data_IF_302930775285
#
_entry.id   IF_302930775285
#
_cell.length_a   1.000
_cell.length_b   1.000
_cell.length_c   1.000
_cell.angle_alpha   90.00
_cell.angle_beta   90.00
_cell.angle_gamma   90.00
#
_symmetry.space_group_name_H-M   'P 1'
#
loop_
_entity.id
_entity.type
_entity.pdbx_description
1 polymer ?
#
# COMPACT_ATOMS: atom_id res chain seq x y z
N UNK A 1 -31.12 -57.83 -26.19
CA UNK A 1 -30.69 -56.22 -26.32
C UNK A 1 -29.80 -55.62 -24.90
N UNK A 2 -28.45 -55.36 -24.84
CA UNK A 2 -27.65 -55.21 -23.88
C UNK A 2 -26.55 -54.70 -24.40
N UNK A 3 -26.25 -53.63 -24.31
CA UNK A 3 -24.95 -52.50 -25.10
C UNK A 3 -24.50 -52.24 -23.79
N UNK A 4 -22.98 -53.01 -23.54
CA UNK A 4 -21.98 -52.72 -22.39
C UNK A 4 -21.50 -51.54 -23.09
N UNK A 5 -21.63 -50.47 -22.15
CA UNK A 5 -21.16 -49.28 -22.24
C UNK A 5 -19.63 -49.80 -22.37
N UNK A 6 -18.62 -48.37 -23.12
CA UNK A 6 -17.72 -48.82 -23.52
C UNK A 6 -16.76 -47.90 -22.40
N UNK A 7 -15.50 -48.98 -21.63
CA UNK A 7 -15.16 -48.12 -20.64
C UNK A 7 -14.12 -47.10 -20.86
N UNK A 8 -14.35 -45.49 -20.73
CA UNK A 8 -13.07 -44.53 -20.93
C UNK A 8 -11.57 -44.69 -21.28
N UNK A 9 -11.21 -45.07 -22.48
CA UNK A 9 -9.53 -44.85 -22.71
C UNK A 9 -8.70 -44.75 -21.60
N UNK A 10 -8.27 -44.72 -20.85
CA UNK A 10 -7.22 -43.79 -20.02
C UNK A 10 -6.28 -43.04 -20.78
N UNK A 11 -6.09 -41.72 -20.31
CA UNK A 11 -5.47 -40.75 -20.49
C UNK A 11 -3.69 -41.61 -21.16
N UNK A 12 -3.41 -41.75 -21.92
CA UNK A 12 -1.75 -41.96 -22.06
C UNK A 12 -1.37 -41.41 -21.40
N UNK A 13 -0.53 -42.27 -19.62
CA UNK A 13 0.64 -41.56 -19.32
C UNK A 13 1.77 -41.43 -20.41
N UNK A 14 2.62 -40.14 -20.37
CA UNK A 14 3.32 -39.35 -21.26
C UNK A 14 4.49 -40.33 -20.64
N UNK A 15 5.13 -41.27 -21.38
CA UNK A 15 6.44 -41.99 -20.74
C UNK A 15 7.22 -40.66 -20.84
N UNK A 16 7.97 -39.64 -19.70
CA UNK A 16 9.12 -39.31 -19.55
C UNK A 16 9.79 -39.96 -20.23
N UNK A 17 10.84 -39.55 -21.29
CA UNK A 17 12.02 -39.87 -21.67
C UNK A 17 13.16 -40.39 -20.57
N UNK A 18 13.42 -41.63 -20.27
CA UNK A 18 14.78 -42.58 -19.76
C UNK A 18 15.29 -41.33 -19.70
N UNK A 19 15.93 -40.69 -19.19
CA UNK A 19 17.21 -39.98 -19.00
C UNK A 19 18.03 -40.86 -18.70
N UNK A 20 18.85 -41.51 -19.65
CA UNK A 20 20.18 -41.85 -19.92
C UNK A 20 21.05 -41.37 -19.20
N UNK A 21 21.98 -41.17 -18.11
CA UNK A 21 22.57 -40.26 -17.36
C UNK A 21 23.79 -40.11 -18.18
N UNK A 22 23.76 -39.51 -19.55
CA UNK A 22 24.87 -38.67 -19.97
C UNK A 22 25.02 -37.95 -18.75
N UNK A 23 26.35 -37.66 -18.93
CA UNK A 23 27.30 -36.24 -17.95
C UNK A 23 26.23 -35.38 -17.58
N UNK A 24 25.34 -34.86 -16.93
CA UNK A 24 24.75 -33.69 -17.15
C UNK A 24 25.99 -32.41 -17.63
N UNK A 25 25.42 -31.82 -18.27
CA UNK A 25 26.35 -30.22 -18.70
C UNK A 25 26.10 -29.50 -18.02
N UNK A 26 27.33 -28.94 -16.71
CA UNK A 26 26.97 -28.63 -16.00
C UNK A 26 25.91 -27.27 -16.41
N UNK A 27 24.64 -27.24 -15.29
CA UNK A 27 23.60 -25.96 -15.68
C UNK A 27 24.36 -24.98 -15.52
N UNK A 28 24.40 -24.62 -17.38
CA UNK A 28 25.54 -23.40 -17.55
C UNK A 28 25.20 -22.46 -16.63
N UNK A 29 25.88 -22.27 -15.65
CA UNK A 29 25.76 -21.01 -14.84
C UNK A 29 26.03 -19.80 -16.11
N UNK A 30 24.90 -19.22 -16.26
CA UNK A 30 24.83 -17.98 -17.51
C UNK A 30 25.21 -16.52 -16.34
N UNK A 31 25.99 -15.67 -16.59
CA UNK A 31 26.73 -14.81 -15.74
C UNK A 31 25.72 -14.10 -15.39
N UNK A 32 25.96 -14.22 -13.91
CA UNK A 32 25.05 -13.94 -12.65
C UNK A 32 24.12 -12.49 -12.96
N UNK A 33 24.73 -12.32 -13.58
CA UNK A 33 24.07 -10.59 -14.46
C UNK A 33 22.06 -11.38 -14.50
N UNK A 34 22.23 -11.98 -15.74
CA UNK A 34 21.22 -12.72 -16.32
C UNK A 34 20.12 -13.06 -15.63
N UNK A 35 20.77 -14.00 -14.97
CA UNK A 35 19.71 -14.58 -13.78
C UNK A 35 18.96 -13.78 -13.19
N UNK A 36 19.83 -12.67 -13.03
CA UNK A 36 19.84 -11.57 -11.75
C UNK A 36 18.64 -10.62 -12.36
N UNK A 37 18.89 -10.18 -13.98
CA UNK A 37 17.40 -9.59 -14.25
C UNK A 37 16.55 -10.50 -14.24
N UNK A 38 16.32 -11.72 -14.93
CA UNK A 38 15.09 -12.51 -14.82
C UNK A 38 14.65 -12.48 -13.65
N UNK A 39 14.99 -12.69 -12.57
CA UNK A 39 14.45 -13.06 -10.99
C UNK A 39 13.71 -11.47 -11.04
N UNK A 40 14.03 -10.32 -11.33
CA UNK A 40 13.40 -8.84 -11.01
C UNK A 40 12.68 -8.90 -11.91
N UNK A 41 11.91 -10.09 -12.92
CA UNK A 41 10.24 -9.58 -13.41
C UNK A 41 9.72 -11.10 -13.11
N UNK A 42 9.86 -11.68 -11.84
CA UNK A 42 9.43 -12.80 -10.98
C UNK A 42 8.48 -11.97 -10.31
N UNK A 43 7.67 -12.92 -9.43
CA UNK A 43 6.82 -11.98 -8.30
C UNK A 43 7.11 -12.86 -7.46
N UNK A 44 6.67 -12.18 -5.92
CA UNK A 44 7.49 -12.75 -4.85
C UNK A 44 7.31 -14.08 -4.44
N UNK A 45 5.79 -14.96 -4.33
CA UNK A 45 6.09 -16.02 -4.61
C UNK A 45 7.19 -16.99 -5.52
N UNK A 46 7.19 -16.73 -6.91
CA UNK A 46 8.30 -17.07 -7.61
C UNK A 46 9.82 -17.42 -6.96
N UNK A 47 9.83 -15.86 -6.65
CA UNK A 47 11.38 -16.13 -6.41
C UNK A 47 11.75 -16.78 -4.92
N UNK A 48 10.80 -16.72 -4.19
CA UNK A 48 10.67 -17.84 -3.15
C UNK A 48 11.09 -19.21 -3.68
N UNK A 49 9.80 -19.59 -4.55
CA UNK A 49 10.01 -20.75 -5.54
C UNK A 49 11.73 -21.66 -5.56
N UNK A 50 11.67 -20.41 -6.69
CA UNK A 50 13.31 -20.05 -7.02
C UNK A 50 14.42 -20.81 -6.24
N UNK A 51 14.56 -19.98 -5.01
CA UNK A 51 15.38 -19.61 -4.15
C UNK A 51 15.80 -21.01 -3.28
N UNK A 52 14.33 -21.85 -3.51
CA UNK A 52 14.25 -23.37 -2.60
C UNK A 52 14.54 -24.19 -3.16
N UNK A 53 15.25 -24.13 -4.86
CA UNK A 53 15.54 -25.10 -5.78
C UNK A 53 16.91 -25.58 -5.35
N UNK A 54 18.26 -24.70 -5.16
CA UNK A 54 19.27 -24.84 -4.75
C UNK A 54 19.72 -23.71 -3.76
N UNK A 55 20.86 -24.16 -3.31
CA UNK A 55 22.04 -23.04 -2.65
C UNK A 55 22.34 -21.74 -3.36
N UNK A 56 22.81 -22.28 -4.84
CA UNK A 56 23.09 -20.90 -5.51
C UNK A 56 21.83 -19.98 -6.13
N UNK A 57 20.79 -20.28 -6.07
CA UNK A 57 19.63 -19.66 -6.63
C UNK A 57 19.24 -18.98 -5.56
N UNK A 58 18.98 -18.79 -4.15
CA UNK A 58 19.46 -18.55 -3.12
C UNK A 58 20.13 -17.45 -2.93
N UNK A 59 21.47 -17.62 -3.18
CA UNK A 59 22.20 -16.48 -2.93
C UNK A 59 22.11 -15.45 -4.21
N UNK A 60 21.65 -16.10 -5.51
CA UNK A 60 21.10 -14.95 -6.91
C UNK A 60 20.17 -13.74 -6.22
N UNK A 61 18.79 -14.65 -5.42
CA UNK A 61 17.53 -14.03 -5.63
C UNK A 61 18.28 -13.27 -4.14
N UNK A 62 18.98 -13.47 -3.07
CA UNK A 62 18.81 -12.70 -2.02
C UNK A 62 19.77 -11.39 -2.51
N UNK A 63 20.06 -11.29 -3.51
CA UNK A 63 20.51 -9.69 -3.75
C UNK A 63 19.45 -8.67 -3.68
N UNK A 64 20.00 -7.41 -3.27
CA UNK A 64 19.20 -6.66 -2.58
C UNK A 64 18.20 -5.73 -3.89
N UNK A 65 18.73 -5.62 -5.36
CA UNK A 65 18.31 -4.74 -6.63
C UNK A 65 17.23 -5.77 -7.09
N UNK A 66 16.84 -6.73 -6.63
CA UNK A 66 16.18 -8.07 -7.19
C UNK A 66 15.06 -7.63 -6.12
N UNK A 67 14.48 -7.76 -5.02
CA UNK A 67 13.83 -7.46 -3.76
C UNK A 67 13.51 -5.82 -3.85
N UNK A 68 14.03 -4.87 -4.05
CA UNK A 68 13.40 -3.90 -4.76
C UNK A 68 13.15 -3.43 -5.81
N UNK A 69 13.62 -3.81 -7.01
CA UNK A 69 12.98 -3.97 -8.40
C UNK A 69 11.54 -4.39 -8.19
N UNK A 70 11.42 -5.52 -8.16
CA UNK A 70 10.22 -6.57 -7.41
C UNK A 70 9.15 -5.35 -6.31
N UNK A 71 9.75 -5.20 -5.25
CA UNK A 71 8.74 -4.33 -4.71
C UNK A 71 8.23 -2.82 -4.99
N UNK A 72 9.15 -1.64 -5.61
CA UNK A 72 9.01 -0.69 -6.78
C UNK A 72 7.53 -1.29 -7.84
N UNK A 73 7.75 -2.32 -8.84
CA UNK A 73 7.18 -2.89 -9.65
C UNK A 73 5.49 -3.38 -9.77
N UNK A 74 5.69 -4.25 -8.07
CA UNK A 74 4.36 -4.70 -7.42
C UNK A 74 3.72 -3.69 -6.81
N UNK A 75 4.11 -2.44 -6.31
CA UNK A 75 3.25 -1.41 -5.19
C UNK A 75 3.48 0.02 -6.30
N UNK A 76 3.59 -0.29 -7.67
CA UNK A 76 3.69 0.69 -8.59
C UNK A 76 4.07 1.95 -8.46
N UNK A 77 5.37 2.21 -7.62
CA UNK A 77 5.37 3.59 -7.06
C UNK A 77 7.18 3.85 -7.93
N UNK A 78 7.98 4.78 -7.69
CA UNK A 78 8.84 5.20 -8.58
C UNK A 78 10.22 4.92 -7.58
N UNK A 79 11.61 5.14 -8.08
CA UNK A 79 12.30 4.30 -7.19
C UNK A 79 12.52 6.14 -6.13
N UNK A 80 11.81 5.92 -5.22
CA UNK A 80 11.95 7.11 -4.45
C UNK A 80 12.61 7.30 -3.18
N UNK A 81 13.35 6.14 -2.36
CA UNK A 81 14.38 6.37 -1.21
C UNK A 81 15.30 5.30 -1.11
N UNK A 82 16.09 5.73 -0.26
CA UNK A 82 16.90 5.00 0.53
C UNK A 82 16.06 4.65 1.41
N UNK A 83 16.40 3.57 1.88
CA UNK A 83 15.89 2.40 2.68
C UNK A 83 16.51 2.32 4.04
N UNK A 84 16.36 1.99 5.27
CA UNK A 84 16.97 1.60 6.54
C UNK A 84 17.36 0.36 6.23
N UNK A 85 15.81 -0.78 6.06
CA UNK A 85 15.86 -1.75 6.33
C UNK A 85 16.12 -2.72 4.34
N UNK A 86 16.37 -3.67 4.66
CA UNK A 86 16.69 -4.59 3.74
C UNK A 86 15.34 -4.53 2.60
N UNK A 87 15.13 -4.79 1.47
CA UNK A 87 14.19 -4.98 0.44
C UNK A 87 12.99 -5.67 0.53
N UNK A 88 14.20 -7.59 0.52
CA UNK A 88 13.41 -8.51 0.66
C UNK A 88 12.13 -8.52 2.07
N UNK A 89 12.73 -7.98 3.47
CA UNK A 89 11.74 -7.44 4.49
C UNK A 89 10.87 -6.95 4.27
N UNK A 90 10.97 -5.42 3.57
CA UNK A 90 9.93 -4.73 3.11
C UNK A 90 9.22 -5.31 2.33
N UNK A 91 9.44 -6.00 1.01
CA UNK A 91 8.69 -6.67 0.50
C UNK A 91 7.41 -7.32 1.35
N UNK A 92 8.56 -8.20 1.98
CA UNK A 92 7.54 -9.44 2.78
C UNK A 92 6.46 -8.49 4.08
N UNK A 93 6.90 -7.73 4.24
CA UNK A 93 5.82 -6.42 5.00
C UNK A 93 4.80 -6.12 4.45
N UNK A 94 4.81 -5.13 3.10
CA UNK A 94 4.36 -4.85 1.84
C UNK A 94 3.34 -5.91 1.45
N UNK A 95 3.68 -6.86 1.36
CA UNK A 95 2.74 -8.48 0.77
C UNK A 95 2.33 -8.90 1.68
N UNK A 96 2.70 -9.43 3.11
CA UNK A 96 2.37 -9.90 3.89
C UNK A 96 1.08 -9.86 4.79
N UNK A 97 0.41 -9.03 4.10
CA UNK A 97 -0.92 -8.68 5.07
C UNK A 97 -0.63 -7.97 6.48
N UNK A 98 0.62 -7.32 6.69
CA UNK A 98 0.35 -6.80 8.09
C UNK A 98 -0.21 -5.23 8.18
N UNK A 99 -0.43 -5.11 6.85
CA UNK A 99 -1.06 -3.73 6.87
C UNK A 99 -2.45 -3.52 6.54
N UNK A 100 -2.54 -4.77 6.49
CA UNK A 100 -4.72 -5.33 6.77
C UNK A 100 -5.07 -4.68 8.14
N UNK A 101 -4.62 -4.50 8.76
CA UNK A 101 -5.07 -4.67 10.42
C UNK A 101 -5.08 -2.70 11.10
N UNK A 102 -5.93 -2.70 11.25
CA UNK A 102 -5.61 -1.26 12.32
C UNK A 102 -4.58 -1.31 13.56
N UNK A 103 -4.45 -0.49 13.33
CA UNK A 103 -3.43 -0.56 14.64
C UNK A 103 -4.16 -1.01 16.10
N UNK A 104 -3.37 -1.21 16.70
CA UNK A 104 -4.22 -2.20 18.49
C UNK A 104 -5.13 -2.62 17.51
N UNK A 105 -5.67 -3.26 16.73
CA UNK A 105 -7.48 -3.64 16.56
C UNK A 105 -6.80 -4.99 15.41
N UNK A 106 -6.50 -6.09 15.90
CA UNK A 106 -6.20 -6.98 15.62
C UNK A 106 -7.38 -8.14 15.20
N UNK A 107 -8.82 -7.90 15.82
CA UNK A 107 -9.58 -8.88 15.23
C UNK A 107 -9.93 -7.98 14.56
N UNK A 108 -10.00 -6.67 14.70
CA UNK A 108 -10.64 -5.08 13.46
C UNK A 108 -10.07 -5.29 12.43
N UNK A 109 -10.20 -6.51 11.04
CA UNK A 109 -9.71 -6.40 9.94
C UNK A 109 -10.30 -4.93 9.10
N UNK A 110 -9.24 -4.23 8.50
CA UNK A 110 -9.29 -3.64 8.19
C UNK A 110 -10.43 -4.41 6.77
N UNK A 111 -10.86 -4.21 6.93
CA UNK A 111 -12.19 -5.23 5.78
C UNK A 111 -11.47 -5.01 3.84
N UNK A 112 -10.18 -5.31 3.69
CA UNK A 112 -10.21 -5.57 2.05
C UNK A 112 -10.04 -3.86 1.33
N UNK A 113 -9.16 -2.88 1.29
CA UNK A 113 -8.18 -2.95 -0.18
C UNK A 113 -6.89 -2.50 0.42
N UNK A 114 -5.55 -2.83 0.16
CA UNK A 114 -4.80 -2.15 -0.22
C UNK A 114 -5.16 -0.80 -1.17
N UNK A 115 -5.65 0.68 -0.63
CA UNK A 115 -5.80 1.57 -2.30
C UNK A 115 -4.81 1.62 -2.96
N UNK A 116 -3.59 1.33 -2.20
CA UNK A 116 -1.77 0.87 -3.44
C UNK A 116 -1.60 2.15 -2.62
N UNK A 117 -0.18 2.50 -3.04
CA UNK A 117 1.02 3.34 -2.54
C UNK A 117 1.75 3.95 -3.48
N UNK A 118 2.47 4.99 -2.98
CA UNK A 118 2.61 6.47 -3.26
C UNK A 118 3.72 6.69 -2.45
N UNK A 119 3.99 7.70 -2.50
CA UNK A 119 5.66 8.28 -2.23
C UNK A 119 5.72 9.82 -2.15
N UNK A 120 6.46 9.65 -1.02
CA UNK A 120 6.88 11.26 -0.46
C UNK A 120 7.87 11.55 -0.73
N UNK A 121 8.51 12.62 -1.70
CA UNK A 121 10.06 13.24 -1.96
C UNK A 121 10.15 14.03 -1.17
N UNK A 122 9.53 14.41 -0.05
CA UNK A 122 9.62 16.15 0.72
C UNK A 122 8.99 15.71 2.13
N UNK A 123 9.81 16.40 2.66
CA UNK A 123 9.10 16.06 4.40
C UNK A 123 7.88 17.08 4.73
N UNK A 124 6.96 18.16 3.41
CA UNK A 124 5.60 18.33 3.67
C UNK A 124 5.33 17.67 3.00
N UNK A 125 3.34 17.57 3.53
CA UNK A 125 2.41 17.17 2.81
C UNK A 125 1.04 17.58 2.89
N UNK A 126 0.34 17.77 2.34
CA UNK A 126 -0.62 18.41 1.85
C UNK A 126 -1.91 17.84 2.26
N UNK A 127 -2.42 18.08 3.34
CA UNK A 127 -3.96 17.12 3.20
C UNK A 127 -5.45 18.24 3.07
N UNK A 128 -6.19 17.71 2.34
CA UNK A 128 -7.37 18.38 1.99
C UNK A 128 -8.42 17.28 2.29
N UNK A 129 -9.68 18.38 3.07
CA UNK A 129 -10.99 17.60 2.63
C UNK A 129 -11.95 17.62 1.69
N UNK A 130 -11.47 18.45 0.54
CA UNK A 130 -11.92 18.77 -0.65
C UNK A 130 -11.48 18.47 -1.54
N UNK A 131 -11.28 17.90 -3.11
CA UNK A 131 -10.50 17.39 -3.77
C UNK A 131 -10.11 18.82 -4.43
N UNK A 132 -10.68 19.97 -4.66
CA UNK A 132 -10.56 21.51 -5.16
C UNK A 132 -9.76 22.09 -4.16
N UNK A 133 -8.47 22.01 -5.04
CA UNK A 133 -7.57 22.76 -4.65
C UNK A 133 -7.99 24.65 -4.17
N UNK A 134 -7.50 25.09 -3.00
CA UNK A 134 -8.00 26.15 -3.16
C UNK A 134 -6.91 27.26 -3.70
N UNK A 135 -7.72 28.39 -3.79
CA UNK A 135 -6.83 29.67 -4.91
C UNK A 135 -5.80 30.18 -3.38
N UNK A 136 -5.64 29.98 -2.65
CA UNK A 136 -4.29 30.27 -1.85
C UNK A 136 -3.80 29.27 -1.08
N UNK A 137 -3.12 29.01 -1.04
CA UNK A 137 -2.23 27.85 -0.48
C UNK A 137 -2.66 28.82 1.08
N UNK A 138 -2.88 27.78 2.01
CA UNK A 138 -2.89 27.88 3.74
C UNK A 138 -1.47 28.74 3.78
N UNK A 139 -0.92 30.05 4.33
CA UNK A 139 -0.22 30.68 5.03
C UNK A 139 0.24 29.84 6.68
N UNK A 140 1.59 30.10 7.14
CA UNK A 140 1.75 29.32 8.22
C UNK A 140 1.43 30.16 9.35
N UNK A 141 0.46 28.47 9.32
CA UNK A 141 -0.91 29.03 11.32
C UNK A 141 -0.50 27.56 11.50
N UNK A 142 -1.42 27.47 12.66
CA UNK A 142 -1.43 26.64 13.62
C UNK A 142 -2.56 25.63 12.59
N UNK A 143 -2.18 24.39 12.76
CA UNK A 143 -2.94 23.07 11.90
C UNK A 143 -4.52 23.69 12.04
N UNK A 144 -5.12 23.95 13.18
CA UNK A 144 -6.36 23.89 13.39
C UNK A 144 -7.12 24.92 12.84
N UNK A 145 -6.61 26.22 12.90
CA UNK A 145 -6.40 27.09 12.35
C UNK A 145 -6.44 27.34 10.51
N UNK A 146 -6.19 26.49 10.25
CA UNK A 146 -5.93 26.18 8.90
C UNK A 146 -7.38 25.27 7.87
N UNK A 147 -7.58 24.24 8.59
CA UNK A 147 -8.35 23.46 8.94
C UNK A 147 -9.81 24.55 9.11
N UNK A 148 -10.02 24.81 10.20
CA UNK A 148 -11.02 25.78 9.87
C UNK A 148 -11.00 26.87 9.18
N UNK A 149 -10.26 27.37 8.73
CA UNK A 149 -10.43 28.12 7.54
C UNK A 149 -9.92 28.06 5.91
N UNK A 150 -9.31 27.24 6.02
CA UNK A 150 -10.05 26.68 4.54
C UNK A 150 -9.84 24.90 4.67
N UNK A 151 -10.09 24.47 5.09
CA UNK A 151 -10.86 22.64 5.25
C UNK A 151 -9.49 21.73 4.37
N UNK A 152 -8.02 22.39 5.28
CA UNK A 152 -6.89 21.64 4.50
C UNK A 152 -5.86 22.37 5.49
N UNK A 153 -4.58 21.26 5.56
CA UNK A 153 -3.73 21.77 6.13
C UNK A 153 -2.42 21.22 5.74
N UNK A 154 -1.45 21.50 5.82
CA UNK A 154 0.10 21.30 5.88
C UNK A 154 0.25 20.91 6.67
N UNK A 155 1.46 19.62 6.79
CA UNK A 155 2.05 18.46 7.54
C UNK A 155 3.79 18.62 7.11
N UNK A 156 4.36 19.23 8.32
CA UNK A 156 5.38 19.05 7.97
C UNK A 156 6.18 18.06 8.64
N UNK A 157 7.35 17.20 8.75
CA UNK A 157 8.63 16.50 9.21
C UNK A 157 7.88 14.99 8.75
N UNK A 158 7.25 14.67 7.62
CA UNK A 158 7.02 13.45 6.90
C UNK A 158 8.00 13.07 6.72
N UNK A 159 7.85 11.62 7.20
CA UNK A 159 9.29 10.74 6.93
C UNK A 159 8.80 10.25 4.98
N UNK A 160 10.07 11.01 4.31
CA UNK A 160 10.20 10.42 2.87
C UNK A 160 10.53 9.40 2.64
N UNK A 161 9.93 8.76 1.62
CA UNK A 161 9.96 7.58 0.81
C UNK A 161 8.67 6.92 0.37
N UNK A 162 8.32 5.67 0.15
CA UNK A 162 7.31 4.71 0.14
C UNK A 162 6.08 4.59 1.29
N UNK A 163 4.87 5.13 0.95
CA UNK A 163 3.63 4.91 1.81
C UNK A 163 2.82 3.66 1.38
N UNK A 164 2.32 3.16 2.27
CA UNK A 164 0.99 2.09 1.67
C UNK A 164 -0.16 2.71 2.54
N UNK A 165 -1.22 2.46 1.36
CA UNK A 165 -2.69 3.24 1.39
C UNK A 165 -3.50 2.59 1.96
N UNK A 166 -4.25 2.03 2.81
CA UNK A 166 -5.64 1.41 3.17
C UNK A 166 -6.67 2.12 3.32
N UNK A 167 -7.95 1.20 2.81
CA UNK A 167 -9.44 1.92 2.43
C UNK A 167 -10.36 0.90 3.28
N UNK A 168 -11.62 1.43 4.91
CA UNK A 168 -12.91 1.82 3.69
C UNK A 168 -13.61 3.13 4.16
N UNK A 169 -13.34 3.60 5.35
CA UNK A 169 -14.29 4.55 6.42
C UNK A 169 -13.15 5.90 6.38
N UNK A 170 -12.04 5.43 6.65
CA UNK A 170 -10.56 6.43 7.45
C UNK A 170 -9.60 5.94 6.01
N UNK A 171 -9.23 6.74 5.64
CA UNK A 171 -8.12 6.99 4.75
C UNK A 171 -6.87 6.67 5.85
N UNK A 172 -6.37 5.29 6.05
CA UNK A 172 -4.90 5.41 6.93
C UNK A 172 -4.09 4.98 5.69
N UNK A 173 -2.71 5.89 6.20
CA UNK A 173 -1.50 5.90 5.06
C UNK A 173 -0.53 5.53 6.15
N UNK A 174 0.69 4.15 5.91
CA UNK A 174 2.07 4.21 6.81
C UNK A 174 2.82 4.30 5.70
N UNK A 175 3.78 4.58 6.74
CA UNK A 175 5.47 5.10 5.77
C UNK A 175 5.78 3.38 6.14
N UNK A 176 6.21 2.36 4.64
CA UNK A 176 6.64 1.29 4.37
C UNK A 176 7.61 0.78 5.23
N UNK A 177 8.15 1.24 6.16
CA UNK A 177 9.38 0.72 7.02
C UNK A 177 8.87 0.43 8.21
N UNK A 178 7.33 1.41 9.05
CA UNK A 178 6.86 1.56 9.74
C UNK A 178 6.75 0.09 10.45
N UNK A 179 6.35 -1.35 9.41
CA UNK A 179 5.67 -2.36 9.71
C UNK A 179 6.85 -3.28 10.32
N UNK A 180 7.81 -2.92 10.39
CA UNK A 180 9.57 -3.57 10.52
C UNK A 180 9.93 -2.84 11.93
N UNK A 181 9.63 -1.64 12.36
CA UNK A 181 10.03 -1.25 13.74
C UNK A 181 9.20 -1.79 15.06
N UNK A 182 9.95 -1.98 15.92
CA UNK A 182 9.83 -2.29 16.86
C UNK A 182 9.20 -1.56 18.11
N UNK A 183 8.88 -0.19 17.75
CA UNK A 183 8.20 0.31 18.55
C UNK A 183 6.87 0.00 18.24
N UNK A 184 6.18 -0.29 16.35
CA UNK A 184 5.05 -0.32 15.64
C UNK A 184 4.43 -1.74 16.34
N UNK A 185 5.26 -2.86 16.11
CA UNK A 185 5.38 -4.14 16.85
C UNK A 185 5.18 -4.32 18.15
N UNK A 186 5.32 -4.15 18.21
CA UNK A 186 5.51 -3.83 20.28
C UNK A 186 4.02 -3.13 20.62
N UNK A 187 3.72 -2.06 19.82
CA UNK A 187 2.54 -1.59 19.89
C UNK A 187 2.89 -0.15 20.86
N UNK A 188 4.26 0.18 20.97
CA UNK A 188 3.72 1.29 21.78
C UNK A 188 3.73 2.87 21.31
N UNK A 189 3.54 3.18 19.79
CA UNK A 189 3.62 4.01 19.84
C UNK A 189 1.81 4.44 19.36
N UNK A 190 1.21 6.00 19.28
CA UNK A 190 0.04 6.41 19.72
C UNK A 190 -0.32 7.44 18.67
N UNK A 191 -1.32 7.12 18.14
CA UNK A 191 -1.96 8.42 17.19
C UNK A 191 -2.34 9.49 17.94
N UNK A 192 -1.81 10.98 17.42
CA UNK A 192 -2.22 11.99 18.25
C UNK A 192 -3.11 12.86 17.07
N UNK A 193 -3.84 13.15 17.79
CA UNK A 193 -5.20 14.40 17.12
C UNK A 193 -4.58 15.66 17.08
N UNK A 194 -4.16 15.77 16.18
CA UNK A 194 -3.61 17.15 15.20
C UNK A 194 -4.94 18.15 14.80
N UNK A 195 -5.90 17.84 14.37
CA UNK A 195 -7.37 19.03 14.64
C UNK A 195 -8.33 18.09 13.62
N UNK A 196 -9.52 18.84 13.98
CA UNK A 196 -10.95 18.39 13.38
C UNK A 196 -11.47 19.48 12.49
N UNK A 197 -12.33 19.53 11.59
CA UNK A 197 -13.17 19.94 11.49
C UNK A 197 -14.67 19.49 11.25
N UNK A 198 -15.57 20.46 11.44
CA UNK A 198 -16.91 20.25 10.90
C UNK A 198 -17.85 21.03 9.74
N UNK A 199 -18.12 19.99 8.68
CA UNK A 199 -18.76 20.61 7.71
C UNK A 199 -20.12 20.43 7.81
N UNK A 200 -20.89 21.42 8.80
CA UNK A 200 -21.97 21.75 8.92
C UNK A 200 -23.21 21.77 7.78
N UNK A 201 -23.13 21.02 7.05
CA UNK A 201 -23.73 21.28 5.75
C UNK A 201 -24.22 19.97 5.04
N UNK A 202 -25.60 19.63 4.60
CA UNK A 202 -25.22 18.00 3.87
C UNK A 202 -23.96 18.20 2.49
N UNK A 203 -23.49 17.13 2.59
CA UNK A 203 -22.40 16.76 2.08
C UNK A 203 -22.83 15.80 0.87
N UNK A 204 -22.38 15.27 -0.50
CA UNK A 204 -23.07 14.90 -1.01
C UNK A 204 -21.84 13.45 -1.30
N UNK A 205 -20.56 13.71 -0.96
CA UNK A 205 -19.51 12.78 -0.55
C UNK A 205 -18.63 13.11 -0.28
N UNK A 206 -17.76 12.06 0.78
CA UNK A 206 -16.60 12.50 1.64
C UNK A 206 -15.39 11.90 0.92
N UNK A 207 -14.44 13.39 0.50
CA UNK A 207 -13.22 12.92 -0.21
C UNK A 207 -12.08 13.24 0.01
N UNK A 208 -11.11 13.06 -0.39
CA UNK A 208 -9.87 13.33 0.32
C UNK A 208 -8.77 13.55 -1.36
N UNK A 209 -7.83 14.79 -1.46
CA UNK A 209 -7.18 15.40 -2.15
C UNK A 209 -6.84 14.83 -3.90
N UNK A 210 -7.19 16.13 -4.36
CA UNK A 210 -6.90 15.84 -6.38
C UNK A 210 -8.64 15.82 -7.02
N UNK A 211 -8.89 16.95 -7.82
CA UNK A 211 -10.15 16.96 -8.36
C UNK A 211 -10.19 16.49 -9.74
N UNK A 212 -11.50 15.65 -9.66
CA UNK A 212 -12.09 14.94 -10.96
C UNK A 212 -13.70 15.06 -10.74
N UNK A 213 -14.29 15.81 -11.33
CA UNK A 213 -16.19 15.63 -11.28
C UNK A 213 -16.36 14.14 -11.92
N UNK A 214 -15.60 13.56 -12.70
CA UNK A 214 -15.64 11.89 -12.85
C UNK A 214 -15.38 11.16 -12.44
N UNK A 215 -15.10 11.58 -10.91
CA UNK A 215 -15.02 11.08 -10.02
C UNK A 215 -16.07 10.32 -8.62
N UNK A 216 -17.18 11.04 -8.46
CA UNK A 216 -17.86 10.80 -7.80
C UNK A 216 -18.77 9.69 -8.39
N UNK A 217 -19.06 8.83 -7.57
CA UNK A 217 -20.09 7.30 -7.54
C UNK A 217 -21.14 7.98 -8.58
N UNK A 218 -22.60 7.16 -9.22
CA UNK A 218 -23.34 7.11 -9.33
C UNK A 218 -24.17 7.49 -7.74
N UNK A 219 -25.34 8.28 -7.82
CA UNK A 219 -25.72 8.76 -6.65
C UNK A 219 -25.91 7.72 -5.44
N UNK A 220 -26.36 6.45 -6.57
CA UNK A 220 -26.65 5.37 -5.41
C UNK A 220 -25.92 4.18 -5.64
N UNK A 221 -24.35 4.69 -5.84
CA UNK A 221 -23.11 3.63 -5.68
C UNK A 221 -23.02 4.00 -4.37
N UNK A 222 -23.15 3.40 -3.40
CA UNK A 222 -22.06 3.55 -1.92
C UNK A 222 -20.43 2.94 -1.83
N UNK A 223 -20.22 2.27 -2.86
CA UNK A 223 -18.76 1.54 -2.88
C UNK A 223 -17.70 2.65 -2.52
N UNK A 224 -17.26 2.83 -1.64
CA UNK A 224 -15.76 4.08 -1.44
C UNK A 224 -14.82 3.79 -2.98
N UNK A 225 -14.43 4.56 -3.53
CA UNK A 225 -13.82 5.08 -4.37
C UNK A 225 -12.20 5.26 -4.25
N UNK A 226 -11.00 5.01 -5.10
CA UNK A 226 -9.91 5.59 -4.46
C UNK A 226 -8.85 5.36 -5.65
N UNK A 227 -8.06 6.59 -5.31
CA UNK A 227 -7.24 7.10 -6.24
C UNK A 227 -5.84 6.97 -6.08
N UNK A 228 -4.62 6.01 -6.68
CA UNK A 228 -3.54 6.44 -5.94
C UNK A 228 -2.75 7.00 -7.28
N UNK A 229 -1.98 8.09 -7.17
CA UNK A 229 -0.59 8.28 -8.35
C UNK A 229 0.63 8.60 -7.37
N UNK A 230 1.89 8.37 -7.85
CA UNK A 230 2.85 8.61 -7.38
C UNK A 230 3.26 9.23 -6.42
N UNK A 231 1.95 10.40 -6.19
CA UNK A 231 2.51 11.36 -4.77
C UNK A 231 1.27 11.65 -4.13
N UNK A 232 0.24 11.14 -4.49
CA UNK A 232 -1.18 11.11 -3.62
C UNK A 232 -1.67 10.34 -3.50
N UNK A 233 -2.68 10.16 -2.93
CA UNK A 233 -3.83 8.87 -2.53
C UNK A 233 -5.10 9.87 -2.13
N UNK A 234 -6.23 9.33 -2.65
CA UNK A 234 -7.69 10.00 -2.34
C UNK A 234 -8.77 8.64 -2.24
N UNK A 235 -9.49 9.33 -1.21
CA UNK A 235 -10.97 8.09 -1.30
C UNK A 235 -12.25 9.30 -1.63
N UNK A 236 -13.45 8.40 -1.82
CA UNK A 236 -13.97 9.34 -1.84
C UNK A 236 -15.40 8.17 -1.74
N UNK A 237 -16.42 8.48 -0.78
CA UNK A 237 -17.37 7.46 -0.54
C UNK A 237 -18.70 8.46 -0.58
N UNK A 238 -19.77 8.14 -1.89
CA UNK A 238 -21.09 8.61 -1.51
C UNK A 238 -22.00 8.45 -0.62
N UNK A 239 -22.51 9.74 0.34
CA UNK A 239 -23.16 9.52 1.33
C UNK A 239 -24.67 9.37 1.02
N UNK A 240 -25.30 9.29 2.38
CA UNK A 240 -27.01 8.94 2.14
C UNK A 240 -27.36 10.57 2.80
N UNK A 241 -28.32 11.35 2.65
CA UNK A 241 -28.99 12.12 3.64
C UNK A 241 -27.84 12.76 5.22
N UNK A 242 -27.48 13.96 4.76
CA UNK A 242 -26.89 13.85 6.47
C UNK A 242 -26.82 15.22 6.61
N UNK A 243 -26.54 15.50 8.10
CA UNK A 243 -26.47 17.06 8.55
C UNK A 243 -25.53 17.58 8.56
N UNK A 244 -24.16 16.67 8.01
CA UNK A 244 -22.91 17.24 7.83
C UNK A 244 -21.56 15.75 8.03
N UNK A 245 -20.69 16.49 8.41
CA UNK A 245 -19.52 15.40 8.06
C UNK A 245 -18.23 16.16 9.62
N UNK A 246 -17.97 15.55 10.24
CA UNK A 246 -17.05 15.59 11.21
C UNK A 246 -15.70 14.85 11.32
N UNK A 247 -14.72 15.68 10.54
CA UNK A 247 -13.36 15.62 9.90
C UNK A 247 -12.30 15.19 10.97
N UNK A 248 -12.06 14.13 11.22
CA UNK A 248 -10.23 14.06 12.08
C UNK A 248 -9.24 13.77 11.36
N UNK A 249 -8.08 14.12 11.75
CA UNK A 249 -6.91 14.33 11.45
C UNK A 249 -5.81 13.39 12.48
N UNK A 250 -5.30 12.90 12.33
CA UNK A 250 -4.42 11.93 13.38
C UNK A 250 -2.95 11.50 12.88
N UNK A 251 -2.01 11.59 12.79
CA UNK A 251 -0.71 11.17 12.59
C UNK A 251 -0.02 10.46 13.75
N UNK A 252 1.01 9.84 13.15
CA UNK A 252 1.27 8.65 14.66
C UNK A 252 2.80 9.24 13.92
N UNK A 253 4.13 9.44 15.01
CA UNK A 253 5.48 10.25 15.34
C UNK A 253 6.42 9.02 15.56
N UNK A 254 7.15 8.67 14.87
CA UNK A 254 8.29 8.04 15.24
C UNK A 254 9.20 9.01 16.45
N UNK A 255 8.58 8.24 17.62
CA UNK A 255 9.43 8.75 18.99
C UNK A 255 10.87 8.94 19.12
N UNK A 256 12.04 8.10 18.07
CA UNK A 256 13.47 9.10 18.25
C UNK A 256 14.11 10.18 17.04
N UNK A 257 12.49 10.44 16.13
CA UNK A 257 13.12 11.24 15.39
C UNK A 257 11.83 12.34 15.35
N UNK A 258 10.56 12.23 15.98
CA UNK A 258 9.25 13.17 15.53
C UNK A 258 8.76 12.94 14.36
N UNK A 259 9.45 12.33 13.64
CA UNK A 259 8.88 12.32 12.03
C UNK A 259 7.43 11.39 12.07
N UNK A 260 6.45 12.18 10.59
CA UNK A 260 5.38 11.61 10.83
C UNK A 260 5.40 9.93 10.04
N UNK A 261 4.89 9.44 10.37
CA UNK A 261 5.33 7.83 10.11
C UNK A 261 3.73 7.28 9.69
N UNK A 262 3.28 7.52 10.23
CA UNK A 262 1.82 7.61 9.78
C UNK A 262 0.77 8.11 9.59
N UNK A 263 -0.17 8.47 8.61
CA UNK A 263 -1.48 9.53 8.78
C UNK A 263 -2.74 9.36 8.60
N UNK A 264 -4.32 9.47 9.74
CA UNK A 264 -4.95 8.46 9.68
C UNK A 264 -6.16 9.95 9.00
N UNK A 265 -7.02 9.66 8.32
CA UNK A 265 -8.15 10.77 8.06
C UNK A 265 -9.27 9.99 8.22
N UNK A 266 -10.13 10.54 9.22
CA UNK A 266 -11.65 9.66 9.66
C UNK A 266 -12.42 10.51 9.32
N UNK A 267 -13.72 10.21 8.74
CA UNK A 267 -15.07 11.25 8.62
C UNK A 267 -16.37 10.41 9.19
N UNK A 268 -16.79 11.12 10.45
CA UNK A 268 -18.12 10.61 11.01
C UNK A 268 -19.12 11.89 10.52
N UNK A 269 -20.61 11.10 10.36
CA UNK A 269 -21.38 11.92 10.07
C UNK A 269 -21.98 12.33 11.87
N UNK A 270 -22.35 13.79 10.98
CA UNK A 270 -23.31 14.41 11.96
C UNK A 270 -24.21 14.00 12.76
#
# INVERSE_FOLDING_TARGET
MGKRLRGAKSICCCASPRFTSSSLSSFSWHEEDVWTEIAKYLDGKSLVMLASTSKWFLHVVMDESIWKFACLRDLQVPDCSETSFKWAKLYASAFGGSHSYAFRQKEKHIDWMRIGAFCFDSSDAFLMENLICPSKLPKEDTVQKMLNSYGSCVLHNIKTGIWIAGTMQVLDARHLELFLTEGYQKGSWEYKLIGSHDIRKHVDSASGLFNLKSWVGKPNDWQPKAMVTYHAVAINTNLQENEGLHIKYHVMTSGDTDEVVSIRVSQQLL
#
